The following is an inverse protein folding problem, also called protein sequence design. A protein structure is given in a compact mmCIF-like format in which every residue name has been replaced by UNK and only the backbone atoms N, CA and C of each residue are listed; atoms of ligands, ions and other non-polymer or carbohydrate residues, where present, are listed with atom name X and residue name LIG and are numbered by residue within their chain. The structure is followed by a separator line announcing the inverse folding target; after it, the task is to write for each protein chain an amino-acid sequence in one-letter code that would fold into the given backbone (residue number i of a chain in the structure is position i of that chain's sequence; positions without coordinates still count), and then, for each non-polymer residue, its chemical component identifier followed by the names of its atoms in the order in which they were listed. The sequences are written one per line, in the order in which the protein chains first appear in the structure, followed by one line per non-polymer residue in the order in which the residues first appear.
data_IF_748487422709
#
_entry.id   IF_748487422709
#
_cell.length_a   1.000
_cell.length_b   1.000
_cell.length_c   1.000
_cell.angle_alpha   90.00
_cell.angle_beta   90.00
_cell.angle_gamma   90.00
#
_symmetry.space_group_name_H-M   'P 1'
#
loop_
_entity.id
_entity.type
_entity.pdbx_description
1 polymer ?
#
# COMPACT_ATOMS: atom_id res chain seq x y z
N UNK A 1 38.04 27.24 31.97
CA UNK A 1 36.38 27.32 32.07
C UNK A 1 35.72 27.90 31.08
N UNK A 2 36.47 28.56 30.28
CA UNK A 2 35.88 29.44 28.90
C UNK A 2 35.30 27.90 27.64
N UNK A 3 36.48 27.55 28.01
CA UNK A 3 36.74 25.60 27.18
C UNK A 3 35.84 25.11 27.77
N UNK A 4 35.20 24.41 28.75
CA UNK A 4 34.10 23.63 28.82
C UNK A 4 32.79 24.67 28.36
N UNK A 5 32.43 25.67 28.50
CA UNK A 5 31.05 26.21 27.96
C UNK A 5 31.12 26.57 26.56
N UNK A 6 32.58 26.51 26.05
CA UNK A 6 32.44 26.21 24.06
C UNK A 6 32.14 24.71 23.89
N UNK A 7 32.52 23.61 24.68
CA UNK A 7 32.42 22.17 24.46
C UNK A 7 31.09 21.89 24.60
N UNK A 8 30.43 22.45 25.85
CA UNK A 8 29.32 22.41 25.76
C UNK A 8 28.22 22.63 24.77
N UNK A 9 28.01 23.72 24.18
CA UNK A 9 27.18 24.77 22.82
C UNK A 9 27.95 23.77 21.93
N UNK A 10 29.29 23.68 21.52
CA UNK A 10 29.17 22.32 20.41
C UNK A 10 28.97 21.21 20.24
N UNK A 11 28.31 19.88 21.52
CA UNK A 11 28.02 19.03 22.14
C UNK A 11 26.29 19.17 21.81
N UNK A 12 25.63 20.52 21.92
CA UNK A 12 24.45 20.65 22.01
C UNK A 12 24.12 21.04 20.02
N UNK A 13 25.14 21.86 19.88
CA UNK A 13 24.94 21.88 18.37
C UNK A 13 24.92 20.72 17.98
N UNK A 14 25.63 20.16 18.25
CA UNK A 14 26.14 18.04 17.52
C UNK A 14 24.66 17.75 17.25
N UNK A 15 24.12 17.68 19.01
CA UNK A 15 22.72 16.88 18.89
C UNK A 15 21.68 17.29 18.38
N UNK A 16 21.32 18.61 17.93
CA UNK A 16 20.04 19.01 17.26
C UNK A 16 20.57 18.73 15.93
N UNK A 17 21.37 19.28 15.09
CA UNK A 17 22.10 18.63 13.69
C UNK A 17 21.97 17.05 14.10
N UNK A 18 21.74 16.28 14.46
CA UNK A 18 21.65 14.65 14.40
C UNK A 18 20.22 14.38 14.17
N UNK A 19 19.56 15.18 15.55
CA UNK A 19 17.38 15.03 15.53
C UNK A 19 17.46 16.00 13.99
N UNK A 20 17.88 16.48 13.46
CA UNK A 20 16.92 17.15 12.47
C UNK A 20 17.42 16.11 11.25
N UNK A 21 18.63 15.55 11.42
CA UNK A 21 18.65 14.20 9.98
C UNK A 21 18.15 13.27 10.09
N UNK A 22 17.91 12.78 11.86
CA UNK A 22 17.10 11.54 11.60
C UNK A 22 15.45 12.04 10.85
N UNK A 23 15.17 13.24 11.24
CA UNK A 23 13.71 13.43 10.99
C UNK A 23 13.92 13.61 9.88
N UNK A 24 14.33 14.25 9.02
CA UNK A 24 14.63 14.42 7.07
C UNK A 24 14.92 13.58 6.99
N UNK A 25 16.00 12.14 7.22
CA UNK A 25 15.92 11.16 6.81
C UNK A 25 14.37 10.03 6.88
N UNK A 26 13.69 10.22 7.90
CA UNK A 26 12.51 9.44 8.66
C UNK A 26 11.44 10.03 7.32
N UNK A 27 11.29 11.27 6.81
CA UNK A 27 10.48 11.86 5.96
C UNK A 27 10.69 11.36 4.16
N UNK A 28 12.04 11.11 4.39
CA UNK A 28 12.33 10.67 2.83
C UNK A 28 11.95 9.01 2.21
N UNK A 29 12.22 8.39 3.54
CA UNK A 29 11.83 6.97 3.48
C UNK A 29 10.37 6.94 3.81
N UNK A 30 9.66 8.08 4.22
CA UNK A 30 8.05 8.07 3.83
C UNK A 30 7.58 8.03 2.32
N UNK A 31 8.20 8.55 1.75
CA UNK A 31 8.57 9.45 0.31
C UNK A 31 8.58 7.76 -0.44
N UNK A 32 9.52 7.85 -0.16
CA UNK A 32 9.98 6.47 -0.94
C UNK A 32 9.54 5.40 -0.64
N UNK A 33 9.38 4.84 0.14
CA UNK A 33 8.14 4.43 0.65
C UNK A 33 6.60 4.55 -0.34
N UNK A 34 6.46 5.39 -0.77
CA UNK A 34 5.11 5.37 -1.80
C UNK A 34 5.43 5.05 -2.84
N UNK A 35 4.54 4.05 -3.53
CA UNK A 35 4.37 3.41 -4.74
C UNK A 35 3.67 4.17 -5.40
N UNK A 36 4.14 3.82 -6.69
CA UNK A 36 3.38 4.65 -7.68
C UNK A 36 2.31 4.33 -8.18
N UNK A 37 2.31 3.52 -7.86
CA UNK A 37 0.78 2.52 -8.31
C UNK A 37 -0.39 3.05 -8.06
N UNK A 38 -1.52 3.05 -8.74
CA UNK A 38 -2.65 4.13 -8.58
C UNK A 38 -3.76 3.21 -8.18
N UNK A 39 -4.17 2.87 -7.39
CA UNK A 39 -5.93 2.05 -7.65
C UNK A 39 -6.39 2.40 -8.73
N UNK A 40 -7.11 1.39 -9.22
CA UNK A 40 -8.10 1.74 -10.44
C UNK A 40 -8.90 0.23 -10.55
N UNK A 41 -10.06 0.06 -10.93
CA UNK A 41 -11.08 -0.58 -11.10
C UNK A 41 -10.95 -1.43 -13.06
N UNK A 42 -10.96 -1.98 -12.64
CA UNK A 42 -11.19 -3.11 -14.07
C UNK A 42 -12.77 -3.81 -14.30
N UNK A 43 -13.65 -3.66 -15.28
CA UNK A 43 -13.86 -4.71 -15.49
C UNK A 43 -14.08 -6.28 -16.24
N UNK A 44 -14.02 -7.40 -16.08
CA UNK A 44 -13.29 -8.50 -16.46
C UNK A 44 -14.91 -9.42 -16.58
N UNK A 45 -15.23 -9.98 -17.90
CA UNK A 45 -16.05 -10.76 -18.21
C UNK A 45 -15.75 -12.35 -16.99
N UNK A 46 -16.92 -12.53 -16.79
CA UNK A 46 -16.74 -13.90 -15.89
C UNK A 46 -16.91 -15.04 -17.22
N UNK A 47 -15.35 -15.73 -17.39
CA UNK A 47 -15.50 -16.83 -18.11
C UNK A 47 -16.49 -18.34 -17.07
N UNK A 48 -16.55 -19.45 -18.17
CA UNK A 48 -17.02 -20.45 -17.38
C UNK A 48 -15.99 -20.99 -16.95
N UNK A 49 -15.67 -21.53 -15.49
CA UNK A 49 -15.38 -22.26 -14.89
C UNK A 49 -14.22 -21.54 -14.05
N UNK A 50 -14.67 -19.82 -14.46
CA UNK A 50 -13.85 -19.06 -13.68
C UNK A 50 -14.17 -19.13 -12.06
N UNK A 51 -13.78 -18.50 -10.99
CA UNK A 51 -13.80 -18.18 -9.72
C UNK A 51 -13.51 -16.70 -9.24
N UNK A 52 -14.05 -16.72 -7.86
CA UNK A 52 -13.52 -15.40 -7.56
C UNK A 52 -11.75 -15.66 -6.78
N UNK A 53 -11.84 -16.41 -6.91
CA UNK A 53 -10.14 -17.02 -6.21
C UNK A 53 -9.15 -16.51 -7.59
N UNK A 54 -9.58 -17.17 -8.99
CA UNK A 54 -8.41 -17.27 -9.87
C UNK A 54 -9.15 -16.21 -10.64
N UNK A 55 -9.68 -15.60 -10.62
CA UNK A 55 -10.21 -13.62 -10.94
C UNK A 55 -8.89 -13.25 -10.26
N UNK A 56 -9.50 -13.39 -8.58
CA UNK A 56 -8.01 -12.36 -7.80
C UNK A 56 -7.05 -12.38 -7.75
N UNK A 57 -6.50 -13.87 -8.24
CA UNK A 57 -4.91 -14.31 -8.16
C UNK A 57 -4.60 -13.52 -9.53
N UNK A 58 -5.11 -13.50 -10.86
CA UNK A 58 -4.93 -12.90 -11.74
C UNK A 58 -4.72 -11.39 -11.62
N UNK A 59 -5.10 -10.18 -10.62
CA UNK A 59 -5.31 -9.12 -10.69
C UNK A 59 -4.15 -8.55 -8.78
N UNK A 60 -3.91 -9.95 -8.73
CA UNK A 60 -3.49 -9.66 -6.99
C UNK A 60 -1.85 -8.41 -7.35
N UNK A 61 -1.74 -7.91 -6.57
CA UNK A 61 -0.57 -7.11 -5.65
C UNK A 61 -0.11 -7.27 -4.67
N UNK A 62 1.19 -7.27 -4.43
CA UNK A 62 1.49 -6.73 -3.08
C UNK A 62 0.83 -5.44 -2.39
N UNK A 63 0.78 -4.34 -3.46
CA UNK A 63 -0.18 -3.46 -2.42
C UNK A 63 -1.52 -3.68 -2.93
N UNK A 64 -2.13 -4.62 -2.77
CA UNK A 64 -3.45 -5.45 -2.30
C UNK A 64 -3.57 -5.47 -0.79
N UNK A 65 -2.05 -5.98 -0.36
CA UNK A 65 -2.32 -5.96 1.33
C UNK A 65 -2.54 -7.35 1.30
N UNK A 66 -3.71 -7.93 2.25
CA UNK A 66 -3.62 -9.34 2.43
C UNK A 66 -4.94 -10.02 1.17
N UNK A 67 -4.26 -11.29 0.36
CA UNK A 67 -5.43 -11.93 -0.18
C UNK A 67 -6.72 -12.07 -0.01
N UNK A 68 -6.81 -12.68 0.80
CA UNK A 68 -8.38 -12.92 2.02
C UNK A 68 -9.04 -11.34 1.94
N UNK A 69 -8.23 -10.35 2.37
CA UNK A 69 -8.71 -9.10 2.16
C UNK A 69 -9.64 -8.51 1.08
N UNK A 70 -8.17 -8.87 0.14
CA UNK A 70 -8.51 -8.43 -1.56
C UNK A 70 -10.13 -9.59 -1.93
N UNK A 71 -9.56 -10.58 -1.38
CA UNK A 71 -11.30 -11.00 -2.41
C UNK A 71 -12.56 -10.79 -1.58
N UNK A 72 -12.43 -10.44 -0.45
CA UNK A 72 -13.26 -9.19 0.66
C UNK A 72 -13.68 -8.19 -0.08
N UNK A 73 -12.82 -7.69 -0.50
CA UNK A 73 -13.10 -6.01 -1.20
C UNK A 73 -13.52 -6.23 -2.71
N UNK A 74 -13.50 -7.19 -3.20
CA UNK A 74 -13.90 -7.53 -4.61
C UNK A 74 -15.55 -7.74 -4.10
N UNK A 75 -15.60 -8.79 -3.37
CA UNK A 75 -17.06 -8.86 -3.22
C UNK A 75 -17.70 -7.82 -2.83
N UNK A 76 -16.99 -7.13 -1.90
CA UNK A 76 -18.19 -5.47 -1.78
C UNK A 76 -18.54 -4.70 -2.54
N UNK A 77 -17.22 -4.88 -3.79
CA UNK A 77 -17.47 -3.68 -4.43
C UNK A 77 -18.52 -4.00 -5.31
N UNK A 78 -18.45 -5.70 -5.81
CA UNK A 78 -19.85 -5.79 -6.53
C UNK A 78 -21.10 -6.47 -6.13
N UNK A 79 -21.24 -6.08 -4.84
CA UNK A 79 -22.76 -6.42 -3.58
C UNK A 79 -22.90 -8.03 -3.74
N UNK A 80 -21.61 -8.89 -3.93
CA UNK A 80 -21.83 -10.30 -3.64
C UNK A 80 -22.18 -10.61 -2.60
N UNK A 81 -23.09 -11.59 -1.84
CA UNK A 81 -23.89 -11.99 -0.95
C UNK A 81 -22.49 -13.27 -0.79
N UNK A 82 -21.75 -13.96 -1.55
CA UNK A 82 -21.05 -15.25 -1.23
C UNK A 82 -20.01 -14.99 -2.74
N UNK A 83 -19.29 -16.17 -2.82
CA UNK A 83 -18.39 -16.36 -3.41
C UNK A 83 -18.91 -16.67 -5.20
N UNK A 84 -19.65 -16.97 -4.82
CA UNK A 84 -20.41 -17.31 -6.26
C UNK A 84 -20.54 -16.67 -7.46
N UNK A 85 -20.32 -16.94 -9.07
CA UNK A 85 -19.86 -16.34 -9.99
C UNK A 85 -20.85 -16.60 -11.18
N UNK A 86 -21.14 -16.00 -12.02
CA UNK A 86 -22.04 -16.20 -13.13
C UNK A 86 -21.53 -16.27 -14.67
N UNK A 87 -20.72 -16.85 -15.39
CA UNK A 87 -20.86 -16.63 -16.20
C UNK A 87 -21.77 -16.12 -17.43
N UNK A 88 -20.71 -15.01 -17.88
CA UNK A 88 -21.20 -14.24 -19.13
C UNK A 88 -21.91 -12.54 -18.04
N UNK A 89 -21.52 -12.96 -17.29
CA UNK A 89 -21.77 -11.78 -16.31
C UNK A 89 -20.30 -10.78 -16.59
N UNK A 90 -20.43 -9.62 -15.75
CA UNK A 90 -19.20 -8.75 -15.54
C UNK A 90 -19.16 -8.45 -13.98
N UNK A 91 -17.74 -8.59 -13.95
CA UNK A 91 -17.30 -8.51 -12.28
C UNK A 91 -16.51 -6.89 -12.14
N UNK A 92 -16.21 -6.30 -11.63
CA UNK A 92 -15.79 -5.19 -11.43
C UNK A 92 -14.64 -5.35 -10.08
N UNK A 93 -13.17 -4.99 -10.50
CA UNK A 93 -12.12 -5.78 -9.77
C UNK A 93 -11.15 -4.82 -9.73
N UNK A 94 -10.61 -4.11 -8.57
CA UNK A 94 -9.78 -3.54 -8.08
C UNK A 94 -8.48 -3.74 -8.11
N UNK A 95 -7.46 -3.11 -8.59
CA UNK A 95 -6.30 -3.77 -8.58
C UNK A 95 -5.57 -2.19 -8.46
N UNK A 96 -4.41 -2.76 -8.60
CA UNK A 96 -3.33 -1.48 -8.45
C UNK A 96 -2.46 -1.40 -9.76
N UNK A 97 -1.62 -0.20 -10.42
CA UNK A 97 -1.81 0.14 -11.62
C UNK A 97 -0.59 0.77 -12.06
#
# INVERSE_FOLDING_TARGET
MKKRQFTKAALLAFSVIALVLLVTMASLNRVSGQTDKTKTVTSVCIQAGDSLWSIAEAYYTEECGDFREYISEIRRTNHLPNNDLTAGNYLLVPYYK
#
